data_IF_149054216714
#
_entry.id   IF_149054216714
#
_cell.length_a   1.000
_cell.length_b   1.000
_cell.length_c   1.000
_cell.angle_alpha   90.00
_cell.angle_beta   90.00
_cell.angle_gamma   90.00
#
_symmetry.space_group_name_H-M   'P 1'
#
loop_
_entity.id
_entity.type
_entity.pdbx_description
1 polymer ?
#
# COMPACT_ATOMS: atom_id res chain seq x y z
N UNK A 1 16.31 6.29 -26.58
CA UNK A 1 14.78 6.45 -27.11
C UNK A 1 14.05 7.52 -26.27
N UNK A 2 13.80 8.33 -26.65
CA UNK A 2 12.91 10.04 -25.97
C UNK A 2 11.61 10.00 -25.74
N UNK A 3 10.73 8.63 -25.88
CA UNK A 3 9.24 8.64 -26.00
C UNK A 3 8.98 8.24 -24.68
N UNK A 4 9.35 7.74 -23.98
CA UNK A 4 8.92 6.87 -22.55
C UNK A 4 9.27 7.89 -21.78
N UNK A 5 8.26 8.47 -20.87
CA UNK A 5 8.20 9.32 -19.36
C UNK A 5 7.48 8.75 -18.45
N UNK A 6 8.62 8.42 -17.40
CA UNK A 6 8.43 7.44 -16.19
C UNK A 6 7.66 9.01 -15.26
N UNK A 7 6.74 8.63 -14.47
CA UNK A 7 5.94 9.83 -13.26
C UNK A 7 5.71 8.86 -12.46
N UNK A 8 5.36 9.84 -11.10
CA UNK A 8 5.71 9.14 -9.86
C UNK A 8 4.49 9.45 -9.27
N UNK A 9 2.99 9.19 -9.00
CA UNK A 9 1.69 9.71 -8.55
C UNK A 9 1.40 9.70 -7.37
N UNK A 10 0.46 10.31 -6.20
CA UNK A 10 0.38 9.61 -5.23
C UNK A 10 -1.16 8.99 -5.37
N UNK A 11 -1.22 8.02 -4.61
CA UNK A 11 -2.87 7.56 -4.62
C UNK A 11 -3.10 7.17 -3.05
N UNK A 12 -4.11 8.17 -2.40
CA UNK A 12 -4.35 7.59 -1.20
C UNK A 12 -5.49 6.16 -0.91
N UNK A 13 -5.76 6.46 -2.30
CA UNK A 13 -7.26 5.29 -1.86
C UNK A 13 -6.37 3.55 -2.35
N UNK A 14 -5.06 3.68 -1.84
CA UNK A 14 -4.39 2.22 -2.08
C UNK A 14 -4.35 1.70 -0.79
N UNK A 15 -5.71 1.07 -0.49
CA UNK A 15 -5.82 -0.17 0.69
C UNK A 15 -5.45 -1.32 0.73
N UNK A 16 -5.76 -1.88 -0.24
CA UNK A 16 -5.83 -3.45 -1.08
C UNK A 16 -4.87 -4.24 -1.91
N UNK A 17 -4.87 -5.42 -1.64
CA UNK A 17 -4.04 -6.06 -2.96
C UNK A 17 -4.40 -5.88 -4.11
N UNK A 18 -6.31 -5.65 -4.14
CA UNK A 18 -6.95 -5.78 -5.87
C UNK A 18 -6.77 -4.46 -6.03
N UNK A 19 -6.49 -3.18 -5.78
CA UNK A 19 -5.79 -1.67 -5.72
C UNK A 19 -4.83 -2.02 -6.54
N UNK A 20 -3.33 -2.75 -5.73
CA UNK A 20 -2.06 -2.69 -6.33
C UNK A 20 -2.28 -3.75 -7.80
N UNK A 21 -3.01 -4.78 -8.18
CA UNK A 21 -3.33 -5.36 -8.46
C UNK A 21 -3.71 -4.29 -10.12
N UNK A 22 -4.70 -3.77 -9.84
CA UNK A 22 -5.70 -2.95 -10.72
C UNK A 22 -4.25 -2.15 -11.63
N UNK A 23 -3.34 -1.20 -10.74
CA UNK A 23 -2.45 -0.24 -10.96
C UNK A 23 -1.58 -0.78 -11.37
N UNK A 24 -1.07 -1.97 -10.98
CA UNK A 24 0.03 -2.70 -12.27
C UNK A 24 -0.35 -3.20 -13.20
N UNK A 25 -1.93 -2.92 -13.84
CA UNK A 25 -1.84 -3.46 -14.78
C UNK A 25 -2.57 -2.75 -15.47
N UNK A 26 -2.13 -1.56 -15.30
CA UNK A 26 -2.54 -0.02 -16.51
C UNK A 26 -2.74 -0.46 -17.89
N UNK A 27 -1.49 -0.98 -17.98
CA UNK A 27 -1.27 -1.47 -19.87
C UNK A 27 -1.96 -1.92 -20.25
N UNK A 28 -3.52 -2.80 -19.53
CA UNK A 28 -4.33 -3.96 -20.18
C UNK A 28 -5.41 -2.73 -21.01
N UNK A 29 -5.26 -1.80 -19.97
CA UNK A 29 -6.68 -0.65 -20.02
C UNK A 29 -6.05 0.01 -21.07
N UNK A 30 -4.86 0.57 -20.95
CA UNK A 30 -4.48 1.34 -22.21
C UNK A 30 -3.08 0.91 -22.88
N UNK A 31 -2.68 0.29 -24.07
CA UNK A 31 -1.61 -0.08 -24.40
C UNK A 31 -0.27 0.96 -24.32
N UNK A 32 -0.87 2.24 -24.13
CA UNK A 32 0.60 3.30 -24.28
C UNK A 32 1.09 3.37 -23.21
N UNK A 33 0.57 2.79 -22.21
CA UNK A 33 1.23 2.31 -20.91
C UNK A 33 1.70 1.14 -20.66
N UNK A 34 3.20 1.66 -21.04
CA UNK A 34 4.51 0.35 -20.94
C UNK A 34 4.37 -0.77 -19.60
N UNK A 35 4.34 -0.16 -18.24
CA UNK A 35 4.54 -0.56 -16.91
C UNK A 35 4.14 0.07 -16.06
N UNK A 36 3.87 -0.18 -14.88
CA UNK A 36 2.70 0.45 -13.72
C UNK A 36 3.75 -0.18 -12.65
N UNK A 37 4.07 0.37 -11.31
CA UNK A 37 4.45 -0.50 -10.18
C UNK A 37 3.90 0.04 -8.97
N UNK A 38 3.66 -0.36 -8.15
CA UNK A 38 2.79 0.42 -7.10
C UNK A 38 3.92 0.18 -5.72
N UNK A 39 3.98 0.83 -4.88
CA UNK A 39 4.47 1.23 -3.43
C UNK A 39 3.45 1.11 -2.89
N UNK A 40 2.91 0.56 -1.98
CA UNK A 40 1.88 0.11 -1.06
C UNK A 40 2.29 0.93 0.19
N UNK A 41 3.54 0.74 0.33
CA UNK A 41 3.97 1.36 2.04
C UNK A 41 3.77 3.10 1.76
N UNK A 42 4.02 3.47 0.32
CA UNK A 42 4.11 5.07 -0.08
C UNK A 42 2.74 5.38 -0.57
N UNK A 43 2.19 4.26 -0.82
CA UNK A 43 0.70 4.86 -1.66
C UNK A 43 0.84 6.01 -3.07
N UNK A 44 2.39 5.30 -3.68
CA UNK A 44 2.64 6.05 -4.63
C UNK A 44 2.60 4.83 -5.98
N UNK A 45 2.04 5.18 -7.48
CA UNK A 45 2.52 4.07 -8.56
C UNK A 45 3.05 5.29 -9.37
N UNK A 46 4.29 4.64 -9.65
CA UNK A 46 4.90 4.37 -10.55
C UNK A 46 4.40 4.37 -11.96
N UNK A 47 4.25 4.98 -13.24
CA UNK A 47 3.91 4.70 -14.49
C UNK A 47 5.26 5.06 -15.52
N UNK A 48 5.38 4.51 -16.68
CA UNK A 48 6.04 4.39 -17.64
C UNK A 48 5.23 4.54 -18.95
N UNK A 49 5.17 5.85 -19.53
CA UNK A 49 3.97 5.49 -20.21
C UNK A 49 5.12 6.12 -22.08
N UNK A 50 3.97 6.33 -23.29
CA UNK A 50 4.64 6.56 -24.40
C UNK A 50 4.14 8.05 -24.13
N UNK A 51 4.65 9.39 -24.36
CA UNK A 51 3.91 10.84 -24.01
C UNK A 51 3.71 11.13 -25.37
N UNK A 52 4.01 10.18 -26.92
CA UNK A 52 3.23 10.98 -27.65
C UNK A 52 1.67 10.31 -27.98
N UNK A 53 1.75 8.84 -26.79
CA UNK A 53 0.09 7.84 -27.54
C UNK A 53 -0.39 8.46 -26.55
N UNK A 54 -0.21 8.85 -25.39
CA UNK A 54 -0.91 9.05 -24.32
C UNK A 54 -0.70 10.16 -23.37
N UNK A 55 -1.66 11.53 -23.15
CA UNK A 55 -0.69 12.62 -22.67
C UNK A 55 -0.82 12.39 -20.90
N UNK A 56 0.02 13.06 -20.36
CA UNK A 56 0.08 12.88 -18.75
C UNK A 56 -1.34 13.12 -18.10
N UNK A 57 -2.41 14.16 -19.03
CA UNK A 57 -4.05 14.90 -18.69
C UNK A 57 -4.85 13.46 -18.91
N UNK A 58 -4.70 12.82 -19.81
CA UNK A 58 -5.50 11.26 -19.88
C UNK A 58 -4.98 10.24 -19.14
N UNK A 59 -3.88 9.89 -18.86
CA UNK A 59 -3.25 8.92 -18.10
C UNK A 59 -3.95 9.49 -16.47
N UNK A 60 -4.07 10.53 -15.92
CA UNK A 60 -4.64 11.44 -14.74
C UNK A 60 -5.93 10.81 -15.03
N UNK A 61 -6.57 10.94 -16.11
CA UNK A 61 -8.21 10.81 -16.03
C UNK A 61 -8.64 9.65 -16.40
N UNK A 62 -7.93 8.37 -16.67
CA UNK A 62 -7.84 7.47 -16.87
C UNK A 62 -8.01 6.96 -15.11
N UNK A 63 -7.09 7.36 -14.73
CA UNK A 63 -6.74 6.54 -13.62
C UNK A 63 -8.42 7.23 -12.23
N UNK A 64 -8.43 8.68 -12.37
CA UNK A 64 -9.40 8.82 -11.74
C UNK A 64 -10.57 8.34 -11.72
N UNK A 65 -10.76 7.65 -13.60
CA UNK A 65 -12.37 7.02 -13.99
C UNK A 65 -12.38 5.49 -13.32
N UNK A 66 -11.29 4.73 -13.22
CA UNK A 66 -10.92 3.49 -12.70
C UNK A 66 -11.43 3.67 -11.09
N UNK A 67 -11.38 5.07 -10.37
CA UNK A 67 -11.69 5.62 -9.35
C UNK A 67 -10.28 5.80 -8.44
N UNK A 68 -9.38 5.63 -8.89
CA UNK A 68 -7.97 6.25 -8.07
C UNK A 68 -7.22 7.68 -8.75
N UNK A 69 -7.78 8.48 -8.45
CA UNK A 69 -7.83 9.80 -8.42
C UNK A 69 -6.27 10.30 -7.68
N UNK A 70 -5.01 10.71 -8.46
CA UNK A 70 -4.08 10.81 -8.21
C UNK A 70 -3.94 12.42 -7.88
N UNK A 71 -3.28 12.74 -6.72
CA UNK A 71 -2.67 13.71 -6.15
C UNK A 71 -1.59 14.20 -6.77
N UNK A 72 -0.94 15.51 -7.03
CA UNK A 72 -0.11 15.85 -7.51
C UNK A 72 0.38 16.78 -6.37
N UNK A 73 1.39 16.61 -5.65
CA UNK A 73 2.18 17.45 -4.35
C UNK A 73 3.02 17.54 -4.58
N UNK A 74 3.47 19.46 -4.31
CA UNK A 74 4.78 19.72 -4.62
C UNK A 74 5.42 19.56 -3.58
N UNK A 75 4.78 19.78 -2.52
CA UNK A 75 5.35 19.37 -0.77
C UNK A 75 5.65 17.58 -0.51
N UNK A 76 6.36 17.08 -1.38
CA UNK A 76 6.70 15.39 -1.29
C UNK A 76 7.84 15.30 -0.64
N UNK A 77 8.26 16.45 -0.18
CA UNK A 77 9.74 16.37 0.88
C UNK A 77 9.47 16.73 2.12
N UNK A 78 8.12 17.11 2.53
CA UNK A 78 7.78 17.04 3.94
C UNK A 78 7.49 15.92 4.86
N UNK A 79 8.48 15.56 5.25
CA UNK A 79 8.60 14.42 6.80
C UNK A 79 7.46 13.64 6.23
N UNK A 80 7.38 12.56 6.09
CA UNK A 80 6.35 11.08 6.06
C UNK A 80 5.98 11.08 7.95
N UNK A 81 4.76 12.26 7.71
CA UNK A 81 3.48 11.62 9.03
C UNK A 81 2.67 10.49 8.47
N UNK A 82 3.17 9.70 9.49
CA UNK A 82 2.24 8.01 9.64
C UNK A 82 1.34 8.63 9.20
N UNK A 83 0.32 8.12 8.20
CA UNK A 83 -1.07 8.00 8.02
C UNK A 83 -1.42 7.08 8.22
N UNK A 84 -1.54 6.95 9.39
CA UNK A 84 -2.69 5.26 9.97
C UNK A 84 -3.67 5.98 9.02
N UNK A 85 -4.39 5.36 8.82
CA UNK A 85 -5.88 5.07 8.52
C UNK A 85 -6.87 5.06 9.16
N UNK A 86 -7.05 6.13 9.80
CA UNK A 86 -8.10 6.37 10.97
C UNK A 86 -9.59 5.88 10.57
N UNK A 87 -9.66 5.43 9.28
CA UNK A 87 -11.03 5.18 8.91
C UNK A 87 -11.31 3.72 8.63
N UNK A 88 -10.70 3.09 8.52
CA UNK A 88 -10.52 1.70 8.57
C UNK A 88 -10.51 1.32 10.60
N UNK A 89 -9.49 1.85 11.34
CA UNK A 89 -9.71 1.84 12.76
C UNK A 89 -11.48 2.15 13.17
N UNK A 90 -11.99 3.49 12.41
CA UNK A 90 -13.08 3.28 13.09
C UNK A 90 -14.24 2.44 12.79
N UNK A 91 -13.90 1.84 10.79
CA UNK A 91 -14.90 0.62 10.81
C UNK A 91 -14.56 -0.74 11.36
N UNK A 92 -13.62 -0.64 11.55
CA UNK A 92 -12.76 -1.66 12.75
C UNK A 92 -13.94 -1.98 14.23
N UNK A 93 -14.01 -0.60 14.86
CA UNK A 93 -14.31 -0.24 15.88
C UNK A 93 -15.78 -0.43 15.74
N UNK A 94 -16.54 0.05 14.55
CA UNK A 94 -17.88 -0.42 14.57
C UNK A 94 -18.35 -1.54 14.73
N UNK A 95 -17.86 -2.49 13.47
CA UNK A 95 -18.16 -3.64 13.31
C UNK A 95 -17.67 -4.89 14.04
N UNK A 96 -16.39 -4.64 15.20
CA UNK A 96 -15.88 -5.02 16.73
C UNK A 96 -17.27 -5.24 17.29
N UNK A 97 -17.80 -4.23 17.97
CA UNK A 97 -18.85 -3.74 18.87
C UNK A 97 -20.30 -4.11 18.36
N UNK A 98 -20.31 -4.25 17.08
CA UNK A 98 -22.00 -4.77 16.56
C UNK A 98 -21.80 -6.75 16.46
N UNK A 99 -20.53 -6.77 16.38
CA UNK A 99 -20.25 -8.48 16.09
C UNK A 99 -20.52 -8.77 17.77
N UNK A 100 -19.79 -8.09 18.93
CA UNK A 100 -20.00 -8.78 20.04
C UNK A 100 -21.40 -8.35 20.65
N UNK A 101 -21.83 -7.73 20.37
CA UNK A 101 -23.45 -7.60 20.84
C UNK A 101 -24.41 -8.84 19.86
N UNK A 102 -23.90 -9.10 18.83
CA UNK A 102 -25.17 -9.62 17.79
C UNK A 102 -24.73 -11.08 18.27
N UNK A 103 -23.49 -11.32 18.60
CA UNK A 103 -22.73 -12.79 19.03
C UNK A 103 -23.63 -13.17 20.46
N UNK A 104 -23.69 -11.88 21.20
CA UNK A 104 -24.35 -12.08 22.55
C UNK A 104 -25.95 -12.23 22.69
N UNK A 105 -26.17 -11.65 21.46
CA UNK A 105 -27.94 -11.58 21.34
C UNK A 105 -28.74 -13.16 20.48
N UNK A 106 -27.43 -13.53 19.85
CA UNK A 106 -27.92 -14.89 19.01
C UNK A 106 -27.76 -15.85 20.15
N UNK A 107 -26.86 -15.76 21.24
CA UNK A 107 -27.20 -16.68 22.10
C UNK A 107 -27.89 -17.66 22.49
N UNK A 108 -29.20 -16.96 22.90
CA UNK A 108 -30.40 -17.58 23.22
C UNK A 108 -30.71 -18.79 21.96
N UNK A 109 -30.56 -18.22 20.92
CA UNK A 109 -31.24 -18.92 19.59
C UNK A 109 -30.75 -20.15 19.67
N UNK A 110 -29.33 -20.40 20.00
CA UNK A 110 -28.46 -21.21 19.63
C UNK A 110 -28.27 -22.55 20.76
N UNK A 111 -29.00 -22.48 22.07
CA UNK A 111 -28.69 -22.67 23.22
C UNK A 111 -29.90 -23.58 23.40
N UNK A 112 -31.06 -23.27 22.78
CA UNK A 112 -32.82 -23.83 23.30
C UNK A 112 -32.75 -23.79 24.67
N UNK A 113 -32.95 -22.10 25.16
CA UNK A 113 -32.91 -21.95 26.45
C UNK A 113 -34.47 -21.92 26.60
N UNK A 114 -35.21 -22.97 27.57
CA UNK A 114 -36.27 -23.02 27.17
C UNK A 114 -37.28 -22.31 28.33
N UNK A 115 -36.36 -21.05 28.23
CA UNK A 115 -37.18 -20.16 29.45
C UNK A 115 -38.58 -19.55 29.20
N UNK A 116 -39.29 -19.32 29.43
CA UNK A 116 -40.52 -18.80 28.72
C UNK A 116 -40.32 -17.48 28.69
N UNK A 117 -39.73 -16.38 29.46
CA UNK A 117 -39.53 -14.80 29.41
C UNK A 117 -38.80 -15.10 28.28
N UNK A 118 -37.49 -15.78 28.05
CA UNK A 118 -36.98 -15.32 26.91
C UNK A 118 -37.74 -16.02 25.28
N UNK A 119 -38.42 -16.65 25.58
CA UNK A 119 -39.40 -16.56 23.98
C UNK A 119 -40.04 -15.66 23.80
N UNK A 120 -40.46 -15.18 25.02
CA UNK A 120 -41.40 -13.57 24.58
C UNK A 120 -40.71 -12.22 24.02
N UNK A 121 -39.09 -12.26 24.69
CA UNK A 121 -38.39 -11.24 24.16
C UNK A 121 -37.73 -11.88 22.58
N UNK A 122 -37.56 -13.16 22.00
CA UNK A 122 -36.96 -13.41 20.95
C UNK A 122 -37.24 -12.29 19.40
N UNK A 123 -38.30 -12.17 19.25
CA UNK A 123 -38.91 -11.36 18.51
C UNK A 123 -37.92 -9.89 18.71
N UNK A 124 -37.94 -9.30 20.19
CA UNK A 124 -36.81 -8.10 20.19
C UNK A 124 -35.56 -8.49 19.82
N UNK A 125 -35.06 -9.40 20.44
CA UNK A 125 -33.62 -9.60 20.00
C UNK A 125 -33.18 -9.74 18.54
N UNK A 126 -34.20 -10.53 17.46
CA UNK A 126 -33.83 -10.66 16.17
C UNK A 126 -33.74 -9.22 15.56
N UNK A 127 -35.03 -8.43 15.85
CA UNK A 127 -35.05 -7.05 15.51
C UNK A 127 -33.51 -5.43 15.87
N UNK A 128 -33.17 -5.98 16.91
CA UNK A 128 -32.22 -5.27 17.68
C UNK A 128 -30.79 -5.72 16.71
N UNK A 129 -30.44 -7.63 16.34
CA UNK A 129 -29.12 -7.51 15.49
C UNK A 129 -29.78 -7.38 14.46
N UNK A 130 -30.55 -7.12 13.90
CA UNK A 130 -30.71 -5.99 12.64
C UNK A 130 -30.40 -5.09 12.60
N UNK A 131 -30.78 -4.28 13.47
CA UNK A 131 -30.28 -2.65 14.02
C UNK A 131 -28.95 -2.59 13.94
N UNK A 132 -28.25 -3.45 15.04
CA UNK A 132 -26.17 -3.28 15.12
C UNK A 132 -25.90 -3.76 13.70
N UNK A 133 -26.62 -4.62 12.67
CA UNK A 133 -25.82 -4.99 11.54
C UNK A 133 -25.96 -3.85 10.31
N UNK A 134 -27.04 -2.93 10.43
CA UNK A 134 -26.87 -1.68 9.55
C UNK A 134 -25.37 -0.88 9.36
N UNK A 135 -25.19 -0.17 10.53
CA UNK A 135 -23.69 0.61 10.31
C UNK A 135 -22.92 -0.65 9.95
N UNK A 136 -22.94 -2.04 10.42
CA UNK A 136 -22.07 -2.54 9.77
C UNK A 136 -21.87 -2.65 8.27
N UNK A 137 -23.31 -2.49 7.68
CA UNK A 137 -23.16 -3.76 6.14
C UNK A 137 -22.75 -1.81 5.40
N UNK A 138 -23.52 -0.58 5.97
CA UNK A 138 -23.51 0.32 5.37
C UNK A 138 -22.41 1.23 5.28
N UNK A 139 -21.38 1.00 6.43
CA UNK A 139 -20.08 1.81 7.25
C UNK A 139 -19.38 0.98 7.13
N UNK A 140 -19.47 -0.08 7.66
CA UNK A 140 -18.08 -0.50 8.07
C UNK A 140 -17.30 -1.64 6.43
N UNK A 141 -18.47 -1.99 5.79
CA UNK A 141 -18.42 -2.69 4.76
C UNK A 141 -18.23 -2.29 3.36
N UNK A 142 -18.52 -0.72 3.29
CA UNK A 142 -18.62 0.40 2.36
C UNK A 142 -17.55 0.15 1.91
N UNK A 143 -16.07 0.09 1.95
CA UNK A 143 -15.22 -0.23 0.84
C UNK A 143 -15.37 -1.54 0.02
N UNK A 144 -15.83 -2.99 0.33
CA UNK A 144 -15.81 -3.76 -0.51
C UNK A 144 -17.58 -3.71 -0.97
N UNK A 145 -17.59 -2.72 -0.89
CA UNK A 145 -19.09 -2.28 -2.01
C UNK A 145 -18.63 -1.45 -3.30
N UNK A 146 -17.85 -0.59 -2.66
CA UNK A 146 -17.27 0.38 -3.68
C UNK A 146 -16.58 -0.17 -4.43
N UNK A 147 -15.19 -1.15 -3.63
CA UNK A 147 -14.32 -1.97 -4.97
C UNK A 147 -14.38 -2.74 -5.79
N UNK A 148 -15.83 -3.74 -5.13
CA UNK A 148 -16.78 -4.45 -6.36
C UNK A 148 -17.21 -3.62 -7.43
N UNK A 149 -17.90 -2.37 -7.16
CA UNK A 149 -18.41 -1.74 -8.47
C UNK A 149 -17.31 -1.21 -9.67
N UNK A 150 -16.34 -0.59 -8.71
CA UNK A 150 -15.30 -0.22 -9.26
C UNK A 150 -14.64 -1.30 -10.31
N UNK A 151 -14.72 -2.58 -9.76
CA UNK A 151 -13.95 -3.47 -10.31
C UNK A 151 -14.81 -4.02 -11.61
N UNK A 152 -16.51 -4.24 -11.33
CA UNK A 152 -17.34 -4.58 -12.13
C UNK A 152 -17.53 -3.43 -13.52
N UNK A 153 -17.71 -2.29 -13.26
CA UNK A 153 -17.21 -1.41 -13.84
C UNK A 153 -15.91 -1.53 -15.14
N UNK A 154 -14.91 -1.57 -14.58
CA UNK A 154 -13.80 -1.87 -15.41
C UNK A 154 -13.73 -3.09 -16.33
N UNK A 155 -14.79 -3.92 -15.79
CA UNK A 155 -14.07 -5.20 -16.59
C UNK A 155 -13.80 -6.45 -16.15
N UNK A 156 -12.65 -5.76 -14.43
CA UNK A 156 -11.81 -6.53 -14.04
C UNK A 156 -12.39 -7.14 -12.80
N UNK A 157 -12.79 -8.56 -12.81
CA UNK A 157 -13.06 -9.14 -11.20
C UNK A 157 -11.99 -9.49 -10.30
N UNK A 158 -12.45 -8.60 -9.19
CA UNK A 158 -11.43 -8.43 -7.82
C UNK A 158 -12.46 -9.62 -7.17
N UNK A 159 -11.41 -9.59 -5.98
CA UNK A 159 -11.96 -10.66 -4.73
C UNK A 159 -13.17 -10.01 -4.16
N UNK A 160 -13.16 -8.92 -4.16
CA UNK A 160 -14.39 -7.71 -3.04
C UNK A 160 -15.62 -7.79 -4.14
N UNK A 161 -15.73 -8.60 -5.30
CA UNK A 161 -17.04 -8.99 -5.87
C UNK A 161 -18.09 -10.28 -5.20
N UNK A 162 -17.49 -11.17 -4.81
CA UNK A 162 -17.59 -12.20 -4.57
C UNK A 162 -18.10 -11.57 -3.06
N UNK A 163 -17.22 -10.81 -2.46
CA UNK A 163 -17.26 -10.48 -0.80
C UNK A 163 -18.68 -9.58 -0.70
N UNK A 164 -18.36 -8.76 -1.37
CA UNK A 164 -20.32 -7.64 -1.78
C UNK A 164 -21.49 -8.69 -1.82
N UNK A 165 -21.00 -9.30 -2.59
CA UNK A 165 -22.34 -10.54 -3.20
C UNK A 165 -23.00 -10.93 -1.87
N UNK A 166 -21.79 -11.95 -1.18
CA UNK A 166 -21.87 -12.64 -0.06
C UNK A 166 -22.60 -12.18 0.89
N UNK A 167 -22.03 -10.77 1.34
CA UNK A 167 -23.15 -9.89 2.45
C UNK A 167 -24.01 -9.24 1.93
N UNK A 168 -24.39 -8.78 0.43
CA UNK A 168 -25.54 -8.44 0.22
C UNK A 168 -26.58 -9.43 0.35
N UNK A 169 -26.36 -10.80 -0.26
CA UNK A 169 -27.22 -11.56 -0.38
C UNK A 169 -27.61 -12.46 1.42
N UNK A 170 -26.59 -12.70 2.47
CA UNK A 170 -26.44 -12.52 3.69
C UNK A 170 -27.82 -11.76 4.56
N UNK A 171 -27.27 -10.56 4.16
CA UNK A 171 -28.11 -9.33 4.41
C UNK A 171 -30.02 -9.44 4.22
N UNK A 172 -29.85 -9.52 2.96
CA UNK A 172 -31.16 -9.78 2.36
C UNK A 172 -32.15 -10.81 2.69
N UNK A 173 -31.37 -12.18 3.02
CA UNK A 173 -31.84 -13.21 3.09
C UNK A 173 -32.12 -12.84 4.63
N UNK A 174 -31.34 -12.68 5.55
CA UNK A 174 -31.99 -12.24 7.26
C UNK A 174 -33.28 -11.55 7.23
N UNK A 175 -32.78 -10.36 6.69
CA UNK A 175 -33.90 -9.67 6.71
C UNK A 175 -35.21 -10.09 6.09
N UNK A 176 -35.04 -10.89 5.76
CA UNK A 176 -36.27 -11.82 5.10
C UNK A 176 -36.62 -12.61 5.68
N UNK A 177 -36.21 -13.65 6.65
CA UNK A 177 -36.57 -14.65 7.36
C UNK A 177 -36.91 -13.95 8.42
N UNK A 178 -36.27 -12.55 9.39
CA UNK A 178 -37.20 -11.98 10.11
C UNK A 178 -38.41 -10.96 10.20
N UNK A 179 -38.66 -10.92 9.47
CA UNK A 179 -39.33 -10.13 8.40
C UNK A 179 -40.98 -10.88 8.71
N UNK A 180 -40.36 -12.41 8.37
CA UNK A 180 -41.48 -13.33 7.71
C UNK A 180 -41.86 -14.15 9.42
N UNK A 181 -40.65 -13.84 10.03
CA UNK A 181 -40.63 -14.84 11.16
C UNK A 181 -40.35 -16.16 11.20
N UNK A 182 -39.64 -16.35 10.08
CA UNK A 182 -39.07 -17.94 9.41
C UNK A 182 -37.50 -18.47 10.46
N UNK A 183 -37.19 -17.35 10.35
CA UNK A 183 -35.82 -17.84 11.55
C UNK A 183 -35.33 -16.65 12.15
N UNK A 184 -34.20 -16.81 12.78
CA UNK A 184 -33.42 -15.45 13.30
C UNK A 184 -32.61 -15.21 12.29
N UNK A 185 -32.13 -15.48 10.97
CA UNK A 185 -31.66 -14.92 10.29
C UNK A 185 -29.89 -15.09 10.44
N UNK A 186 -29.20 -14.87 10.07
CA UNK A 186 -27.64 -14.61 9.96
C UNK A 186 -27.13 -13.39 10.09
N UNK A 187 -27.46 -12.78 10.76
CA UNK A 187 -26.50 -11.49 11.61
C UNK A 187 -25.15 -11.47 12.05
N UNK A 188 -25.32 -12.77 12.98
CA UNK A 188 -23.95 -13.14 13.71
C UNK A 188 -23.16 -13.49 12.50
N UNK A 189 -23.22 -14.08 11.46
CA UNK A 189 -22.43 -14.84 10.87
C UNK A 189 -21.47 -13.67 9.59
N UNK A 190 -22.88 -12.84 9.40
CA UNK A 190 -23.02 -11.41 8.55
C UNK A 190 -22.03 -10.34 9.39
N UNK A 191 -21.69 -10.29 10.59
CA UNK A 191 -20.87 -9.27 11.47
C UNK A 191 -19.72 -10.05 11.82
N UNK A 192 -19.89 -10.88 11.96
CA UNK A 192 -18.83 -11.97 11.70
C UNK A 192 -17.58 -11.83 10.79
N UNK A 193 -18.37 -12.37 9.65
CA UNK A 193 -17.52 -12.20 8.32
C UNK A 193 -16.80 -11.27 8.00
N UNK A 194 -17.46 -9.54 8.27
CA UNK A 194 -17.23 -8.17 8.15
C UNK A 194 -15.95 -7.97 9.11
N UNK A 195 -16.53 -7.92 10.20
CA UNK A 195 -15.69 -7.88 11.27
C UNK A 195 -14.16 -8.86 10.99
N UNK A 196 -14.23 -10.00 10.67
CA UNK A 196 -12.63 -10.57 10.34
C UNK A 196 -12.08 -10.45 9.11
N UNK A 197 -12.62 -9.77 7.99
CA UNK A 197 -12.14 -9.36 6.88
C UNK A 197 -11.54 -7.90 7.01
N UNK A 198 -12.01 -6.60 8.00
CA UNK A 198 -11.55 -5.58 8.38
C UNK A 198 -10.42 -6.15 9.11
N UNK A 199 -10.49 -6.49 10.13
CA UNK A 199 -9.30 -7.04 11.00
C UNK A 199 -8.21 -7.66 10.37
N UNK A 200 -8.37 -8.49 9.39
CA UNK A 200 -7.33 -9.17 8.17
C UNK A 200 -6.72 -7.87 8.01
N UNK A 201 -7.63 -6.89 7.05
CA UNK A 201 -6.99 -5.87 6.38
C UNK A 201 -6.27 -4.60 7.49
N UNK A 202 -6.38 -4.94 8.62
CA UNK A 202 -5.30 -3.84 9.68
C UNK A 202 -4.28 -4.60 9.93
N UNK A 203 -4.69 -6.06 10.00
CA UNK A 203 -3.03 -6.73 10.43
C UNK A 203 -2.40 -6.32 8.50
N UNK A 204 -2.99 -7.24 7.80
CA UNK A 204 -1.95 -6.57 6.36
C UNK A 204 -1.31 -5.17 6.17
N UNK A 205 -1.98 -4.36 6.92
CA UNK A 205 -1.29 -2.72 6.65
C UNK A 205 -0.40 -2.68 7.72
N UNK A 206 -0.88 -3.21 8.78
CA UNK A 206 0.51 -3.24 10.02
C UNK A 206 1.67 -3.68 9.36
N UNK A 207 1.37 -5.16 8.66
CA UNK A 207 2.83 -5.65 8.46
C UNK A 207 3.10 -5.27 7.19
N UNK A 208 2.45 -4.68 5.80
CA UNK A 208 3.51 -3.51 5.35
C UNK A 208 3.80 -2.40 5.69
N UNK A 209 3.17 -1.81 6.76
CA UNK A 209 4.41 -0.76 7.15
C UNK A 209 5.34 -0.95 8.21
N UNK A 210 5.27 -2.17 8.30
CA UNK A 210 6.51 -2.55 9.40
C UNK A 210 7.52 -2.93 8.48
N UNK A 211 7.48 -3.63 7.11
CA UNK A 211 8.12 -3.74 5.97
C UNK A 211 8.78 -3.20 5.31
N UNK A 212 7.77 -2.05 4.66
CA UNK A 212 8.41 -0.49 4.08
C UNK A 212 9.39 0.11 5.06
N UNK A 213 9.31 0.06 6.18
CA UNK A 213 10.28 1.29 6.88
C UNK A 213 11.39 0.44 6.83
N UNK A 214 12.09 -0.80 7.22
CA UNK A 214 12.94 -1.22 6.81
C UNK A 214 13.67 -0.96 5.79
N UNK A 215 13.41 -0.61 4.58
CA UNK A 215 14.06 0.22 3.30
C UNK A 215 14.16 1.28 3.01
N UNK A 216 13.61 2.04 3.89
CA UNK A 216 14.04 3.48 3.69
C UNK A 216 15.61 3.86 3.97
N UNK A 217 16.09 3.78 3.13
CA UNK A 217 17.40 4.27 2.76
C UNK A 217 18.08 6.12 3.45
N UNK A 218 16.60 6.59 3.46
CA UNK A 218 17.18 7.61 3.61
C UNK A 218 17.74 8.12 5.30
N UNK A 219 17.19 7.17 6.19
CA UNK A 219 17.52 6.99 7.49
C UNK A 219 19.01 6.85 7.60
N UNK A 220 19.74 6.05 6.62
CA UNK A 220 21.14 5.49 6.86
C UNK A 220 22.35 6.84 6.21
N UNK A 221 21.59 8.33 5.97
CA UNK A 221 22.33 9.34 5.52
C UNK A 221 22.58 10.07 7.19
N UNK A 222 23.53 10.93 7.52
CA UNK A 222 23.56 12.00 8.08
C UNK A 222 22.82 12.89 7.96
N UNK A 223 22.04 13.34 9.15
CA UNK A 223 20.51 14.57 8.75
C UNK A 223 21.85 15.65 8.65
N UNK A 224 22.86 16.00 9.16
CA UNK A 224 23.35 17.38 8.93
C UNK A 224 25.00 16.82 8.10
N UNK A 225 26.03 17.80 7.26
CA UNK A 225 27.05 17.70 6.70
C UNK A 225 27.37 19.37 6.97
N UNK A 226 28.55 19.10 7.32
CA UNK A 226 29.50 20.65 7.14
C UNK A 226 29.74 20.46 5.66
N UNK A 227 29.58 22.32 5.36
CA UNK A 227 29.80 23.00 4.58
C UNK A 227 30.47 24.02 4.64
N UNK A 228 31.86 23.88 3.60
CA UNK A 228 32.92 25.17 3.25
C UNK A 228 32.67 26.23 3.19
N UNK A 229 32.02 27.20 3.18
CA UNK A 229 31.76 28.43 2.71
C UNK A 229 33.23 29.25 2.14
N UNK A 230 32.88 29.97 0.90
CA UNK A 230 33.36 30.65 -0.01
C UNK A 230 34.72 31.58 1.13
N UNK A 231 34.50 31.93 2.40
CA UNK A 231 34.89 32.74 3.29
C UNK A 231 35.88 31.42 4.21
N UNK A 232 35.82 30.23 4.24
CA UNK A 232 36.07 29.00 4.97
C UNK A 232 35.74 28.90 6.16
N UNK A 233 34.57 29.36 6.06
CA UNK A 233 33.82 29.01 7.48
C UNK A 233 33.14 28.05 7.57
N UNK A 234 32.57 26.72 8.14
CA UNK A 234 32.08 25.50 8.34
C UNK A 234 30.41 26.07 8.45
N UNK A 235 30.24 25.27 7.98
CA UNK A 235 28.48 25.87 8.61
C UNK A 235 27.82 24.23 7.97
N UNK A 236 27.05 24.24 9.04
CA UNK A 236 26.09 22.52 9.08
C UNK A 236 25.08 22.81 8.14
N UNK A 237 24.68 21.95 7.53
CA UNK A 237 23.25 22.15 6.26
C UNK A 237 22.95 20.91 6.09
N UNK A 238 21.64 20.86 6.02
CA UNK A 238 20.82 19.48 5.77
C UNK A 238 21.41 18.74 4.27
N UNK A 239 21.24 17.35 4.67
CA UNK A 239 21.53 16.63 3.07
C UNK A 239 21.00 16.81 1.81
N UNK A 240 20.15 17.52 2.03
CA UNK A 240 18.85 17.42 1.07
C UNK A 240 19.12 19.08 0.49
N UNK A 241 20.02 19.83 1.23
CA UNK A 241 20.45 21.10 0.89
C UNK A 241 21.69 21.35 0.14
N UNK A 242 21.97 20.49 -0.28
CA UNK A 242 23.66 20.23 -0.95
C UNK A 242 23.33 20.34 -2.52
N UNK A 243 24.01 21.07 -2.58
CA UNK A 243 24.36 21.46 -4.40
C UNK A 243 25.60 21.65 -5.23
N UNK A 244 25.33 21.54 -6.70
CA UNK A 244 26.22 21.04 -7.35
C UNK A 244 27.63 22.01 -7.12
N UNK A 245 28.68 21.80 -7.19
CA UNK A 245 29.94 22.63 -6.41
C UNK A 245 30.19 23.10 -5.47
N UNK A 246 29.25 22.83 -3.86
CA UNK A 246 29.38 22.78 -2.94
C UNK A 246 30.43 22.32 -2.00
N UNK A 247 31.26 23.10 -1.45
CA UNK A 247 32.43 22.30 -0.66
C UNK A 247 32.11 21.43 0.50
N UNK A 248 32.18 20.31 0.71
CA UNK A 248 31.90 19.70 2.21
C UNK A 248 33.43 19.21 2.75
N UNK A 249 33.25 19.10 4.30
CA UNK A 249 34.17 18.25 4.97
C UNK A 249 33.38 16.94 5.16
N UNK A 250 34.16 16.06 5.36
CA UNK A 250 33.75 14.42 5.19
C UNK A 250 34.92 14.59 6.41
N UNK A 251 34.33 14.36 7.54
CA UNK A 251 35.40 13.60 9.06
C UNK A 251 35.45 12.05 9.13
N UNK A 252 36.13 11.93 9.95
CA UNK A 252 36.37 10.33 10.43
C UNK A 252 35.63 9.62 10.54
N UNK A 253 35.15 8.76 10.08
CA UNK A 253 33.26 7.51 10.64
C UNK A 253 32.39 8.48 9.64
N UNK A 254 32.77 9.54 9.13
CA UNK A 254 31.26 9.95 8.46
C UNK A 254 31.05 9.58 6.94
N UNK A 255 30.02 9.03 6.65
CA UNK A 255 29.55 8.49 5.47
C UNK A 255 29.59 9.71 3.91
N UNK A 256 29.56 9.54 3.16
CA UNK A 256 29.79 10.77 2.00
C UNK A 256 28.47 10.69 1.33
N UNK A 257 27.71 11.49 1.53
CA UNK A 257 26.74 11.72 0.94
C UNK A 257 26.03 11.91 -0.43
N UNK A 258 27.12 12.21 -1.47
CA UNK A 258 27.16 13.05 -2.35
C UNK A 258 28.31 12.18 -3.48
N UNK A 259 27.84 12.24 -4.90
CA UNK A 259 28.91 11.67 -5.57
C UNK A 259 29.96 13.10 -5.44
N UNK A 260 31.35 12.65 -5.35
CA UNK A 260 32.26 14.22 -5.32
C UNK A 260 33.26 13.98 -5.58
N UNK A 261 33.96 15.21 -5.58
CA UNK A 261 35.90 14.56 -5.92
C UNK A 261 36.41 15.10 -4.72
N UNK A 262 37.91 14.23 -4.56
CA UNK A 262 38.34 14.66 -3.14
C UNK A 262 39.48 15.52 -3.92
N UNK A 263 39.25 16.87 -3.11
CA UNK A 263 40.00 18.36 -3.06
C UNK A 263 41.50 18.02 -2.36
N UNK A 264 40.87 17.76 -1.18
CA UNK A 264 42.52 17.62 0.38
C UNK A 264 42.24 16.38 0.75
N UNK A 265 43.57 16.26 1.33
CA UNK A 265 43.58 14.87 2.47
C UNK A 265 43.61 13.34 2.18
N UNK A 266 43.32 12.65 2.95
CA UNK A 266 43.65 10.79 2.11
C UNK A 266 42.58 10.15 2.62
N UNK A 267 42.00 9.67 1.41
CA UNK A 267 40.60 8.88 1.57
C UNK A 267 41.01 7.70 1.69
N UNK A 268 40.33 7.26 2.64
CA UNK A 268 40.43 5.58 2.82
C UNK A 268 39.26 4.97 2.89
N UNK A 269 38.14 4.82 2.36
CA UNK A 269 36.88 4.55 1.49
C UNK A 269 36.50 3.30 1.84
N UNK A 270 35.55 3.14 3.25
CA UNK A 270 34.91 1.30 3.47
C UNK A 270 33.88 1.90 2.10
N UNK A 271 33.86 0.83 1.07
CA UNK A 271 32.12 0.96 0.15
C UNK A 271 31.77 -0.58 0.87
N UNK A 272 31.99 -0.78 1.62
CA UNK A 272 30.96 -2.50 1.92
C UNK A 272 29.59 -2.45 2.27
N UNK A 273 28.81 -1.18 2.82
CA UNK A 273 28.06 -1.15 3.15
C UNK A 273 27.25 -0.94 1.52
N UNK A 274 27.43 -0.64 1.01
CA UNK A 274 27.18 -0.29 -1.09
C UNK A 274 27.51 -1.76 -1.88
N UNK A 275 28.80 -2.67 -1.52
CA UNK A 275 29.33 -3.53 -2.77
C UNK A 275 28.89 -4.64 -1.90
N UNK A 276 28.76 -4.54 -0.46
CA UNK A 276 28.92 -6.22 0.40
C UNK A 276 30.26 -6.39 0.91
N UNK A 277 31.51 -5.55 0.19
CA UNK A 277 33.00 -6.20 -0.05
C UNK A 277 33.24 -5.28 1.07
N UNK A 278 34.33 -5.87 2.47
CA UNK A 278 34.63 -5.49 3.18
C UNK A 278 36.28 -5.16 2.59
N UNK A 279 36.34 -4.45 1.29
CA UNK A 279 37.82 -3.75 0.75
C UNK A 279 38.07 -2.55 1.01
N UNK A 280 38.91 -2.42 1.92
CA UNK A 280 38.87 -0.27 2.09
C UNK A 280 39.64 0.08 0.55
N UNK A 281 39.26 1.27 0.06
CA UNK A 281 40.05 2.15 -1.35
C UNK A 281 40.53 3.03 -0.90
N UNK A 282 41.86 3.23 -1.02
CA UNK A 282 42.53 4.71 -1.04
C UNK A 282 42.79 5.37 -2.00
N UNK A 283 42.10 6.87 -1.69
CA UNK A 283 41.90 7.80 -2.49
C UNK A 283 42.79 8.98 -2.73
N UNK A 284 43.22 9.59 -3.99
CA UNK A 284 43.92 10.93 -4.04
C UNK A 284 43.21 11.87 -3.91
N UNK A 285 43.68 13.68 -3.79
CA UNK A 285 43.16 14.29 -4.57
C UNK A 285 43.12 14.49 -5.89
N UNK A 286 41.91 14.82 -6.72
CA UNK A 286 41.85 14.52 -7.83
C UNK A 286 40.52 12.97 -8.43
N UNK A 287 40.91 12.29 -7.48
CA UNK A 287 39.52 10.78 -7.21
C UNK A 287 38.06 11.42 -7.08
N UNK A 288 37.42 10.25 -7.53
CA UNK A 288 35.79 10.77 -7.60
C UNK A 288 35.75 9.91 -6.55
N UNK A 289 34.64 10.09 -5.66
CA UNK A 289 34.50 9.26 -4.62
C UNK A 289 32.83 9.09 -4.94
N UNK A 290 32.20 8.10 -4.64
CA UNK A 290 30.59 7.81 -4.70
C UNK A 290 29.82 8.12 -3.04
N UNK A 291 28.76 8.21 -3.66
CA UNK A 291 27.94 8.32 -2.17
C UNK A 291 27.71 7.04 -1.41
N UNK A 292 28.05 6.88 -0.39
CA UNK A 292 27.98 6.01 0.53
C UNK A 292 29.28 5.18 1.49
N UNK A 293 29.83 6.04 0.92
CA UNK A 293 31.15 5.45 1.21
C UNK A 293 31.58 5.74 2.39
N UNK A 294 32.36 5.49 3.74
CA UNK A 294 32.35 5.84 4.69
C UNK A 294 34.22 5.93 5.13
N UNK A 295 34.09 7.29 5.23
CA UNK A 295 35.88 7.72 5.67
C UNK A 295 36.36 6.91 6.85
N UNK A 296 37.41 6.39 6.62
CA UNK A 296 38.02 5.83 7.91
C UNK A 296 40.04 6.56 8.02
N UNK A 297 39.95 7.31 7.74
CA UNK A 297 41.40 7.97 7.78
C UNK A 297 41.06 9.91 8.09
N UNK A 298 41.01 9.99 8.93
CA UNK A 298 40.95 11.42 9.41
C UNK A 298 39.83 12.37 8.23
N UNK A 299 39.90 14.05 8.36
CA UNK A 299 39.07 15.08 7.75
C UNK A 299 39.52 14.70 6.01
N UNK A 300 38.44 14.76 5.22
CA UNK A 300 38.56 14.97 4.15
C UNK A 300 37.78 15.93 3.18
N UNK A 301 38.35 17.28 2.53
CA UNK A 301 37.80 18.18 1.78
C UNK A 301 37.00 17.63 -0.03
N UNK A 302 36.11 17.60 -0.28
CA UNK A 302 35.17 17.54 -1.09
C UNK A 302 34.53 18.47 -1.65
N UNK A 303 34.88 18.10 -2.97
CA UNK A 303 33.87 19.07 -3.93
C UNK A 303 32.35 18.64 -4.88
N UNK A 304 31.49 18.95 -4.69
CA UNK A 304 30.18 17.94 -5.14
C UNK A 304 29.98 18.11 -6.67
N UNK A 305 30.33 16.60 -7.08
CA UNK A 305 29.49 16.63 -8.63
C UNK A 305 28.14 16.61 -8.76
N UNK A 306 26.96 16.19 -8.07
CA UNK A 306 25.88 15.51 -7.95
C UNK A 306 24.80 15.91 -7.50
N UNK A 307 23.62 16.12 -7.65
CA UNK A 307 23.11 16.89 -5.95
C UNK A 307 22.49 15.42 -5.48
N UNK A 308 22.23 15.27 -4.58
CA UNK A 308 21.80 13.74 -3.74
C UNK A 308 21.21 12.79 -4.71
N UNK A 309 19.75 13.77 -5.10
CA UNK A 309 19.18 12.99 -6.23
C UNK A 309 19.72 12.29 -7.54
N UNK A 310 20.80 12.86 -7.86
CA UNK A 310 21.45 12.29 -9.02
C UNK A 310 22.90 10.99 -8.59
N UNK A 311 22.89 11.51 -7.49
CA UNK A 311 24.19 10.33 -7.07
C UNK A 311 23.85 9.13 -6.81
N UNK A 312 25.38 8.53 -6.78
CA UNK A 312 25.35 7.13 -7.93
C UNK A 312 24.44 6.07 -6.67
N UNK A 313 24.43 6.38 -5.15
CA UNK A 313 23.63 5.36 -4.52
C UNK A 313 21.78 5.90 -4.81
N UNK A 314 21.75 6.74 -4.74
CA UNK A 314 20.37 7.14 -5.20
C UNK A 314 19.67 6.28 -6.57
N UNK A 315 20.76 6.85 -7.46
CA UNK A 315 20.42 5.90 -8.72
C UNK A 315 20.55 4.18 -8.63
N UNK A 316 21.59 3.57 -8.10
CA UNK A 316 21.75 2.32 -7.56
C UNK A 316 20.06 1.88 -7.01
N UNK A 317 20.19 2.35 -6.09
CA UNK A 317 18.63 2.21 -4.76
C UNK A 317 17.52 2.83 -5.97
N UNK A 318 17.30 3.32 -6.51
CA UNK A 318 16.12 3.94 -7.73
C UNK A 318 16.50 2.89 -9.02
N UNK A 319 17.43 1.70 -9.38
CA UNK A 319 17.52 1.07 -10.47
C UNK A 319 16.37 -0.04 -10.04
N UNK A 320 15.95 -0.45 -11.31
CA UNK A 320 14.59 -1.71 -10.81
C UNK A 320 15.44 -2.98 -10.61
N UNK A 321 16.88 -3.30 -11.10
CA UNK A 321 17.44 -4.58 -10.66
C UNK A 321 17.17 -5.12 -9.09
N UNK A 322 17.63 -4.12 -8.41
CA UNK A 322 17.34 -4.30 -7.04
C UNK A 322 15.44 -4.23 -6.75
N UNK A 323 14.86 -4.11 -7.43
CA UNK A 323 13.21 -3.88 -7.12
C UNK A 323 12.78 -5.41 -8.09
N UNK A 324 13.35 -5.67 -8.57
CA UNK A 324 12.83 -7.42 -9.19
C UNK A 324 12.95 -8.46 -8.17
N UNK A 325 12.02 -7.85 -7.24
CA UNK A 325 12.02 -9.31 -6.02
C UNK A 325 10.90 -9.64 -6.37
N UNK A 326 11.35 -11.44 -5.38
CA UNK A 326 10.59 -12.06 -5.55
C UNK A 326 8.89 -12.29 -5.69
N UNK A 327 8.45 -11.42 -4.99
CA UNK A 327 7.09 -10.70 -4.71
C UNK A 327 6.45 -10.52 -5.92
N UNK A 328 7.34 -10.26 -6.85
CA UNK A 328 6.18 -9.87 -8.30
C UNK A 328 5.94 -11.37 -8.55
N UNK A 329 6.83 -12.11 -8.61
CA UNK A 329 6.19 -13.30 -9.33
C UNK A 329 5.22 -14.20 -7.94
N UNK A 330 4.98 -14.38 -6.84
CA UNK A 330 3.78 -14.51 -6.12
C UNK A 330 2.76 -13.77 -6.61
N UNK A 331 2.95 -12.41 -6.33
CA UNK A 331 1.94 -11.21 -7.10
C UNK A 331 1.29 -12.00 -7.99
N UNK A 332 2.17 -12.02 -9.11
CA UNK A 332 1.32 -12.37 -10.75
C UNK A 332 0.49 -13.55 -10.07
N UNK A 333 1.05 -15.05 -9.77
CA UNK A 333 0.18 -16.34 -9.45
C UNK A 333 -0.80 -16.04 -8.26
N UNK A 334 -0.92 -15.36 -7.53
CA UNK A 334 -1.89 -14.76 -6.59
C UNK A 334 -3.29 -14.16 -7.38
N UNK A 335 -2.62 -13.23 -8.44
CA UNK A 335 -3.72 -12.72 -9.22
C UNK A 335 -4.49 -13.69 -10.04
N UNK A 336 -3.63 -14.51 -10.82
CA UNK A 336 -4.34 -15.43 -11.92
C UNK A 336 -5.07 -16.32 -11.35
N UNK A 337 -4.88 -17.04 -9.94
CA UNK A 337 -5.56 -17.92 -8.93
C UNK A 337 -6.84 -16.97 -8.76
N UNK A 338 -6.44 -15.89 -8.31
CA UNK A 338 -8.10 -15.38 -7.41
C UNK A 338 -9.12 -15.19 -9.02
N UNK A 339 -8.19 -14.93 -10.28
CA UNK A 339 -9.53 -14.57 -11.75
C UNK A 339 -10.24 -15.81 -11.22
N UNK A 340 -9.51 -17.35 -11.63
CA UNK A 340 -10.02 -18.50 -11.41
C UNK A 340 -10.95 -18.50 -10.50
N UNK A 341 -10.39 -18.53 -9.26
CA UNK A 341 -10.85 -18.75 -8.30
C UNK A 341 -12.83 -17.86 -8.00
N UNK A 342 -12.47 -17.01 -8.39
CA UNK A 342 -13.32 -16.26 -7.93
C UNK A 342 -14.70 -16.60 -9.00
N UNK A 343 -14.31 -16.92 -10.55
CA UNK A 343 -15.20 -17.27 -11.30
C UNK A 343 -15.81 -18.59 -10.63
N UNK A 344 -14.77 -19.30 -10.40
CA UNK A 344 -15.32 -20.96 -9.89
C UNK A 344 -16.00 -20.89 -8.87
N UNK A 345 -16.12 -19.83 -8.12
CA UNK A 345 -16.91 -19.75 -6.75
C UNK A 345 -18.30 -18.97 -7.21
N UNK A 346 -18.35 -18.50 -8.23
CA UNK A 346 -19.71 -18.30 -8.51
C UNK A 346 -20.08 -19.02 -9.30
N UNK A 347 -19.53 -19.48 -9.82
CA UNK A 347 -20.33 -20.81 -11.04
C UNK A 347 -20.80 -22.19 -9.65
N UNK A 348 -19.85 -22.18 -8.71
CA UNK A 348 -20.21 -23.38 -8.07
C UNK A 348 -21.64 -22.69 -6.93
N UNK A 349 -21.61 -21.53 -6.77
CA UNK A 349 -22.81 -20.91 -5.81
C UNK A 349 -24.25 -21.27 -6.93
N UNK A 350 -23.67 -20.65 -7.93
CA UNK A 350 -25.13 -20.37 -8.94
C UNK A 350 -25.64 -21.70 -9.66
N UNK A 351 -24.66 -23.14 -9.38
CA UNK A 351 -25.26 -24.19 -9.69
C UNK A 351 -25.83 -25.15 -8.76
N UNK A 352 -25.58 -24.66 -6.90
CA UNK A 352 -26.11 -25.26 -6.22
C UNK A 352 -27.44 -24.44 -5.78
N UNK A 353 -27.47 -23.11 -6.27
CA UNK A 353 -29.00 -22.30 -5.76
C UNK A 353 -29.66 -23.06 -6.55
N UNK A 354 -29.36 -23.04 -8.33
CA UNK A 354 -29.99 -23.94 -9.20
C UNK A 354 -30.87 -25.56 -8.26
N UNK A 355 -29.65 -26.31 -8.37
CA UNK A 355 -30.12 -27.81 -7.62
C UNK A 355 -31.11 -27.32 -6.73
N UNK A 356 -30.17 -26.33 -5.22
CA UNK A 356 -31.57 -26.55 -4.44
C UNK A 356 -33.45 -26.11 -5.22
N UNK A 357 -33.48 -24.91 -5.85
CA UNK A 357 -34.65 -24.30 -6.37
C UNK A 357 -35.29 -25.22 -7.22
N UNK A 358 -34.35 -26.12 -7.59
CA UNK A 358 -35.28 -27.30 -8.80
C UNK A 358 -35.48 -29.22 -7.56
N UNK A 359 -35.34 -29.17 -6.66
CA UNK A 359 -35.27 -30.07 -5.50
C UNK A 359 -36.50 -30.02 -4.36
N UNK A 360 -36.19 -28.26 -4.05
CA UNK A 360 -37.00 -28.04 -3.35
C UNK A 360 -38.54 -27.92 -3.55
N UNK A 361 -38.57 -27.70 -5.05
CA UNK A 361 -40.32 -27.59 -5.63
C UNK A 361 -40.98 -28.48 -5.90
#
# INVERSE_FOLDING_TARGET
>A
DGETQIITLYIPHIHCSSCIWILENLNKLNPAISDSIVNFGKKTVRASFNSKAISLKNLVTLLSSIGYEPFISLDDYSVGKKHIDRSLIYKLGVAGFAFGNVMFLSFPEYFEVGEFWLEQFKPMFRWLMFAFSLPVVFYSAQDYFISAYKGLRSKILNIDVPIALGVTVLFIRSTVEISFDLSSGFFDSLNGLIFFLLLGKFFQQKTYAFLSFERDYKSYFPIGITKITKGGIEESIQVYDIEKGDRLLIRNEELIPVDCILIKGKARIDYSFVTGESKTVSKQSGNKLFAGGKQLDGSIEVDVLKSVEQSYLTQLWSNDVFKKDKSLAFTNITNQISKHFTISLLIIAFLSTTFWLLTDS
#
